data_IF_597968663991
#
_entry.id   IF_597968663991
#
_cell.length_a   1.000
_cell.length_b   1.000
_cell.length_c   1.000
_cell.angle_alpha   90.00
_cell.angle_beta   90.00
_cell.angle_gamma   90.00
#
_symmetry.space_group_name_H-M   'P 1'
#
loop_
_entity.id
_entity.type
_entity.pdbx_description
1 polymer ?
#
# COMPACT_ATOMS: atom_id res chain seq x y z
N UNK A 1 5.03 -5.91 18.60
CA UNK A 1 5.78 -5.79 17.39
C UNK A 1 4.39 -5.96 16.70
N UNK A 2 3.87 -5.48 15.80
CA UNK A 2 2.61 -5.79 14.73
C UNK A 2 3.21 -6.22 13.86
N UNK A 3 2.51 -7.85 13.59
CA UNK A 3 3.00 -8.85 12.17
C UNK A 3 2.68 -8.12 11.57
N UNK A 4 1.90 -7.59 10.98
CA UNK A 4 1.38 -6.99 10.14
C UNK A 4 1.07 -5.06 9.74
N UNK A 5 1.25 -4.95 8.78
CA UNK A 5 1.12 -3.74 8.07
C UNK A 5 0.17 -3.81 7.25
N UNK A 6 -0.83 -2.53 7.39
CA UNK A 6 -2.05 -2.75 6.48
C UNK A 6 -2.09 -1.65 5.62
N UNK A 7 -2.38 -1.69 4.19
CA UNK A 7 -2.54 -0.53 3.40
C UNK A 7 -3.34 -0.79 2.69
N UNK A 8 -4.23 0.72 2.92
CA UNK A 8 -5.70 1.49 1.88
C UNK A 8 -5.00 1.47 0.42
N UNK A 9 -5.40 0.93 -0.24
CA UNK A 9 -4.62 0.99 -2.04
C UNK A 9 -6.03 1.34 -2.67
N UNK A 10 -6.27 2.46 -3.58
CA UNK A 10 -7.19 2.87 -4.29
C UNK A 10 -6.39 3.26 -5.64
N UNK A 11 -7.10 3.24 -7.43
CA UNK A 11 -7.10 3.11 -7.60
C UNK A 11 -7.00 5.29 -8.33
N UNK A 12 -6.20 5.60 -8.77
CA UNK A 12 -5.50 7.40 -8.68
C UNK A 12 -6.54 8.04 -9.56
N UNK A 13 -7.13 9.09 -9.30
CA UNK A 13 -7.86 10.40 -10.57
C UNK A 13 -7.10 10.18 -11.44
N UNK A 14 -5.51 9.95 -11.63
CA UNK A 14 -4.83 10.21 -12.81
C UNK A 14 -4.22 9.11 -13.21
N UNK A 15 -4.67 7.76 -12.92
CA UNK A 15 -4.53 6.69 -13.78
C UNK A 15 -3.43 6.33 -12.74
N UNK A 16 -3.01 4.96 -12.76
CA UNK A 16 -2.08 4.16 -11.75
C UNK A 16 -3.01 4.34 -10.65
N UNK A 17 -1.98 3.62 -9.02
CA UNK A 17 -2.78 3.24 -7.85
C UNK A 17 -1.66 4.20 -7.13
N UNK A 18 -2.74 4.79 -5.68
CA UNK A 18 -2.16 5.07 -4.86
C UNK A 18 -2.05 3.95 -3.42
N UNK A 19 -1.80 4.04 -2.39
CA UNK A 19 -1.75 3.34 -1.25
C UNK A 19 -1.16 4.03 -0.27
N UNK A 20 -1.78 3.77 1.11
CA UNK A 20 -0.95 4.62 2.27
C UNK A 20 -1.39 3.31 3.69
N UNK A 21 -0.19 3.35 4.32
CA UNK A 21 -0.38 2.98 5.77
C UNK A 21 -0.88 3.02 6.46
N UNK A 22 -2.48 2.41 6.95
CA UNK A 22 -3.27 2.51 8.48
C UNK A 22 -2.01 2.51 9.90
N UNK A 23 -2.14 4.02 10.12
CA UNK A 23 -0.94 4.17 11.65
C UNK A 23 0.19 4.12 11.41
N UNK A 24 0.52 4.42 10.23
CA UNK A 24 2.30 4.62 9.72
C UNK A 24 1.83 6.28 8.63
N UNK A 25 3.10 7.07 8.91
CA UNK A 25 2.62 8.31 7.35
C UNK A 25 4.06 7.54 6.77
N UNK A 26 3.24 6.41 5.98
CA UNK A 26 3.62 5.69 4.66
C UNK A 26 2.81 5.69 3.70
N UNK A 27 3.03 6.86 2.20
CA UNK A 27 2.23 6.81 1.05
C UNK A 27 3.38 6.38 0.08
N UNK A 28 2.78 5.56 -0.84
CA UNK A 28 3.29 5.27 -1.89
C UNK A 28 1.89 5.45 -3.05
N UNK A 29 3.01 5.78 -4.80
CA UNK A 29 2.13 5.71 -5.74
C UNK A 29 2.78 4.82 -6.68
N UNK A 30 2.35 4.40 -7.79
CA UNK A 30 2.74 3.70 -8.79
C UNK A 30 1.63 3.74 -10.01
N UNK A 31 2.33 3.53 -11.61
CA UNK A 31 1.75 3.26 -11.99
C UNK A 31 0.47 1.78 -12.61
N UNK A 32 1.30 0.60 -11.91
CA UNK A 32 0.82 -0.58 -11.97
C UNK A 32 1.29 -1.23 -10.66
N UNK A 33 0.01 -2.45 -10.30
CA UNK A 33 0.45 -2.68 -8.74
C UNK A 33 1.12 -3.68 -8.38
N UNK A 34 1.83 -3.71 -9.80
CA UNK A 34 3.38 -4.60 -9.25
C UNK A 34 4.62 -3.74 -8.79
N UNK A 35 4.29 -2.44 -9.65
CA UNK A 35 4.91 -1.29 -8.73
C UNK A 35 4.96 -0.85 -7.69
N UNK A 36 3.66 -0.91 -7.13
CA UNK A 36 3.37 -0.63 -6.04
C UNK A 36 3.93 -1.13 -4.92
N UNK A 37 3.70 -2.62 -5.18
CA UNK A 37 4.10 -3.32 -4.06
C UNK A 37 5.83 -3.57 -4.25
N UNK A 38 6.69 -3.45 -5.06
CA UNK A 38 8.16 -3.00 -4.94
C UNK A 38 8.04 -1.77 -4.01
N UNK A 39 7.59 -0.86 -4.34
CA UNK A 39 7.33 0.54 -3.57
C UNK A 39 7.01 0.67 -2.30
N UNK A 40 5.71 0.12 -1.82
CA UNK A 40 5.94 -0.44 -0.55
C UNK A 40 6.60 -1.01 0.08
N UNK A 41 6.84 -2.26 -0.32
CA UNK A 41 8.27 -2.88 0.31
C UNK A 41 9.73 -2.00 0.64
N UNK A 42 10.34 -1.30 -0.35
CA UNK A 42 10.84 -0.39 0.00
C UNK A 42 10.77 0.76 0.96
N UNK A 43 9.56 1.14 1.11
CA UNK A 43 9.24 2.26 2.06
C UNK A 43 8.81 1.61 3.35
N UNK A 44 8.26 0.49 3.23
CA UNK A 44 8.44 -0.02 4.63
C UNK A 44 9.71 -0.38 5.17
N UNK A 45 10.99 -1.28 4.17
CA UNK A 45 12.14 -1.52 4.84
C UNK A 45 12.69 -0.07 5.52
N UNK A 46 12.85 1.17 4.60
CA UNK A 46 13.17 2.28 5.34
C UNK A 46 12.60 2.93 6.15
N UNK A 47 11.31 3.04 6.31
CA UNK A 47 10.90 3.08 7.96
C UNK A 47 11.00 2.81 9.23
N UNK A 48 10.71 0.86 8.72
CA UNK A 48 11.42 0.16 9.84
C UNK A 48 12.65 -0.08 10.09
N UNK A 49 13.25 0.12 11.57
CA UNK A 49 14.09 -0.67 11.86
C UNK A 49 14.26 -2.04 12.18
N UNK A 50 14.95 -3.00 11.39
CA UNK A 50 14.96 -4.43 11.23
C UNK A 50 14.21 -5.65 12.24
N UNK A 51 14.33 -4.63 13.23
CA UNK A 51 13.74 -5.56 14.84
C UNK A 51 11.89 -5.26 14.25
N UNK A 52 11.71 -4.08 14.13
CA UNK A 52 10.38 -3.64 13.57
C UNK A 52 9.67 -3.69 12.60
N UNK A 53 9.96 -4.12 11.75
CA UNK A 53 9.65 -4.73 10.52
C UNK A 53 8.76 -5.76 10.91
N UNK A 54 7.60 -4.82 9.91
CA UNK A 54 6.03 -5.83 9.87
C UNK A 54 6.48 -7.21 9.20
N UNK A 55 6.21 -8.53 9.62
CA UNK A 55 6.67 -9.72 8.43
C UNK A 55 5.38 -9.66 7.55
N UNK A 56 4.30 -9.33 7.23
CA UNK A 56 2.94 -9.38 6.28
C UNK A 56 2.75 -7.75 5.80
N UNK A 57 2.84 -7.43 5.02
CA UNK A 57 2.32 -6.24 4.28
C UNK A 57 0.83 -6.58 3.76
N UNK A 58 -0.42 -6.27 4.17
CA UNK A 58 -1.34 -6.78 3.18
C UNK A 58 -1.97 -5.36 2.72
N UNK A 59 -1.91 -5.43 1.52
CA UNK A 59 -3.02 -4.75 0.80
C UNK A 59 -4.63 -5.10 1.15
N UNK A 60 -5.23 -3.65 1.22
CA UNK A 60 -6.75 -3.81 1.19
C UNK A 60 -7.08 -2.61 -0.19
N UNK A 61 -7.03 -3.53 -1.07
CA UNK A 61 -7.19 -2.64 -2.69
C UNK A 61 -8.62 -2.93 -2.60
N UNK A 62 -9.63 -2.03 -3.13
CA UNK A 62 -10.74 -1.65 -3.09
C UNK A 62 -11.27 -0.91 -4.52
N UNK A 63 -12.32 -1.37 -5.33
CA UNK A 63 -12.38 -1.00 -6.22
C UNK A 63 -14.06 -0.62 -6.59
N UNK A 64 -14.35 0.66 -6.21
CA UNK A 64 -16.00 1.19 -6.89
C UNK A 64 -16.10 1.08 -8.31
N UNK A 65 -16.92 0.10 -8.68
CA UNK A 65 -17.29 -0.01 -9.82
C UNK A 65 -18.59 0.45 -10.09
N UNK A 66 -19.06 1.53 -10.81
CA UNK A 66 -20.11 1.88 -11.35
C UNK A 66 -20.43 1.56 -12.62
N UNK A 67 -22.08 0.39 -13.00
CA UNK A 67 -21.91 0.08 -14.16
C UNK A 67 -23.90 0.62 -14.43
N UNK A 68 -24.03 0.59 -15.54
CA UNK A 68 -25.67 0.69 -16.01
C UNK A 68 -26.46 -0.27 -15.81
N UNK A 69 -27.51 -0.38 -15.46
CA UNK A 69 -28.49 -1.49 -15.03
C UNK A 69 -28.40 -2.37 -15.91
#
# INVERSE_FOLDING_TARGET
>A
MEKEIIFVVEESPEGGYEAHALGHAIFTEADTLEELKEMIRDAVQCHFDESERPAIIRLHLVKDEVFAA
#
